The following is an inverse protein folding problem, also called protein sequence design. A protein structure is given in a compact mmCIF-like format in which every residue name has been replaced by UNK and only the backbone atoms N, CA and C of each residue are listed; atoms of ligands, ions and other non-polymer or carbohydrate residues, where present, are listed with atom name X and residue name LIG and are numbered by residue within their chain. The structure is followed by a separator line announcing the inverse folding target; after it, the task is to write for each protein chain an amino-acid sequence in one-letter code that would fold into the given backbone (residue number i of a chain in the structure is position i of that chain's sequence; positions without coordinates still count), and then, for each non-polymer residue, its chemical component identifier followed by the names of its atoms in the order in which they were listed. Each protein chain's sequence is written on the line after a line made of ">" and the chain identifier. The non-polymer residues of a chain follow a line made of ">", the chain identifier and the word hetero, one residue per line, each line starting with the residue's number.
data_IF_097652905848
#
_entry.id   IF_097652905848
#
_cell.length_a   1.000
_cell.length_b   1.000
_cell.length_c   1.000
_cell.angle_alpha   90.00
_cell.angle_beta   90.00
_cell.angle_gamma   90.00
#
_symmetry.space_group_name_H-M   'P 1'
#
loop_
_entity.id
_entity.type
_entity.pdbx_description
1 polymer ?
#
# COMPACT_ATOMS: atom_id res chain seq x y z
N UNK A 1 -2.43 -0.75 9.04
CA UNK A 1 -1.60 0.62 9.72
C UNK A 1 -1.44 1.91 9.65
N UNK A 2 -2.27 2.16 7.84
CA UNK A 2 -2.95 3.15 7.55
C UNK A 2 -4.43 3.54 7.34
N UNK A 3 -4.70 2.30 7.23
CA UNK A 3 -6.44 2.76 7.54
C UNK A 3 -7.69 3.60 8.27
N UNK A 4 -6.60 3.85 9.54
CA UNK A 4 -7.53 4.57 10.61
C UNK A 4 -7.20 6.21 10.16
N UNK A 5 -5.83 6.85 9.64
CA UNK A 5 -5.78 7.84 9.13
C UNK A 5 -6.77 8.27 7.50
N UNK A 6 -7.12 7.20 6.89
CA UNK A 6 -7.65 6.86 5.89
C UNK A 6 -9.17 6.93 6.02
N UNK A 7 -9.31 6.79 7.27
CA UNK A 7 -10.96 6.37 8.10
C UNK A 7 -11.83 5.65 7.18
N UNK A 8 -11.10 4.90 6.88
CA UNK A 8 -11.61 3.47 6.14
C UNK A 8 -12.60 2.69 7.49
N UNK A 9 -11.65 3.29 8.85
CA UNK A 9 -12.82 2.53 9.83
C UNK A 9 -13.25 3.66 10.82
N UNK A 10 -14.40 3.33 10.52
CA UNK A 10 -15.60 4.77 10.61
C UNK A 10 -15.53 4.74 12.82
N UNK A 11 -15.04 3.57 12.91
CA UNK A 11 -15.03 4.24 14.87
C UNK A 11 -13.81 2.96 15.49
N UNK A 12 -12.58 3.27 14.74
CA UNK A 12 -11.34 2.97 15.42
C UNK A 12 -11.21 4.25 15.42
N UNK A 13 -10.37 4.62 16.92
CA UNK A 13 -10.35 6.09 17.44
C UNK A 13 -8.60 5.44 18.57
N UNK A 14 -8.59 4.82 18.58
CA UNK A 14 -6.88 3.94 18.71
C UNK A 14 -6.43 3.08 17.82
N UNK A 15 -5.05 3.25 17.51
CA UNK A 15 -4.25 2.32 16.86
C UNK A 15 -4.56 0.44 16.48
N UNK A 16 -4.97 0.60 17.93
CA UNK A 16 -5.26 -0.97 18.88
C UNK A 16 -6.56 -1.27 17.98
N UNK A 17 -7.56 -0.39 18.30
CA UNK A 17 -8.83 -0.69 17.83
C UNK A 17 -8.90 -0.79 16.35
N UNK A 18 -8.18 -0.28 15.48
CA UNK A 18 -7.85 -0.03 14.18
C UNK A 18 -7.71 -1.68 13.66
N UNK A 19 -6.32 -2.01 14.28
CA UNK A 19 -5.68 -3.69 14.01
C UNK A 19 -6.36 -4.60 14.56
N UNK A 20 -7.72 -4.58 15.34
CA UNK A 20 -8.69 -5.59 15.91
C UNK A 20 -9.31 -5.32 14.73
N UNK A 21 -9.94 -4.52 14.54
CA UNK A 21 -11.25 -4.27 13.06
C UNK A 21 -10.22 -4.64 11.72
N UNK A 22 -8.99 -4.72 11.67
CA UNK A 22 -8.22 -5.55 10.12
C UNK A 22 -8.44 -6.68 10.83
N UNK A 23 -8.20 -7.29 11.52
CA UNK A 23 -7.82 -8.24 11.69
C UNK A 23 -9.27 -9.56 11.91
N UNK A 24 -10.20 -8.68 12.16
CA UNK A 24 -11.27 -9.33 11.90
C UNK A 24 -12.26 -9.44 10.65
N UNK A 25 -11.68 -8.51 9.62
CA UNK A 25 -11.92 -8.73 8.50
C UNK A 25 -11.44 -9.40 7.83
N UNK A 26 -10.01 -9.44 8.00
CA UNK A 26 -8.84 -10.64 7.26
C UNK A 26 -9.75 -11.67 7.92
N UNK A 27 -10.24 -12.05 8.82
CA UNK A 27 -10.94 -13.72 8.98
C UNK A 27 -12.23 -14.13 8.65
N UNK A 28 -12.74 -12.35 8.18
CA UNK A 28 -14.15 -12.75 7.49
C UNK A 28 -14.22 -13.17 6.08
N UNK A 29 -12.99 -12.58 5.97
CA UNK A 29 -12.40 -12.68 3.97
C UNK A 29 -12.18 -14.07 4.17
N UNK A 30 -11.30 -14.53 4.99
CA UNK A 30 -10.63 -16.12 4.83
C UNK A 30 -12.13 -17.44 5.12
N UNK A 31 -13.05 -16.55 6.20
CA UNK A 31 -14.31 -17.82 6.55
C UNK A 31 -15.13 -17.94 4.96
N UNK A 32 -14.77 -16.91 3.92
CA UNK A 32 -15.57 -16.58 3.13
C UNK A 32 -14.83 -17.24 1.82
N UNK A 33 -13.61 -17.74 2.04
CA UNK A 33 -12.69 -18.46 1.04
C UNK A 33 -12.08 -17.60 -0.17
N UNK A 34 -12.28 -15.88 0.64
CA UNK A 34 -11.54 -14.96 -0.72
C UNK A 34 -9.95 -15.01 -0.35
N UNK A 35 -9.70 -14.95 0.62
CA UNK A 35 -8.91 -14.86 0.99
C UNK A 35 -7.61 -16.15 1.85
N UNK A 36 -6.96 -16.78 1.03
CA UNK A 36 -6.33 -17.93 2.32
C UNK A 36 -5.44 -17.86 2.83
N UNK A 37 -5.63 -19.16 4.08
CA UNK A 37 -5.60 -19.15 5.22
C UNK A 37 -4.74 -19.50 5.42
N UNK A 38 -3.26 -18.31 5.65
CA UNK A 38 -1.65 -19.15 5.79
C UNK A 38 -1.68 -20.29 6.82
N UNK A 39 -1.46 -21.24 5.98
CA UNK A 39 -1.09 -22.83 6.91
C UNK A 39 0.03 -22.28 8.08
N UNK A 40 0.20 -22.37 8.79
CA UNK A 40 0.91 -22.69 10.15
C UNK A 40 2.02 -23.28 9.43
N UNK A 41 2.41 -23.64 8.29
CA UNK A 41 3.52 -24.22 7.80
C UNK A 41 4.80 -22.87 8.41
N UNK A 42 5.93 -23.63 8.92
CA UNK A 42 7.16 -23.09 9.35
C UNK A 42 8.00 -21.75 8.45
N UNK A 43 7.56 -21.73 6.92
CA UNK A 43 8.07 -20.87 6.08
C UNK A 43 7.04 -19.80 5.86
N UNK A 44 5.70 -20.04 6.40
CA UNK A 44 4.58 -18.24 6.16
C UNK A 44 5.45 -17.50 7.42
N UNK A 45 5.88 -16.47 6.62
CA UNK A 45 6.02 -14.94 7.42
C UNK A 45 4.67 -14.42 8.17
N UNK A 46 4.77 -14.07 9.58
CA UNK A 46 3.86 -14.27 9.89
C UNK A 46 3.11 -12.38 9.56
N UNK A 47 1.86 -12.37 9.39
CA UNK A 47 1.45 -10.77 8.95
C UNK A 47 1.08 -11.01 7.58
N UNK A 48 1.11 -12.00 7.03
CA UNK A 48 0.74 -11.80 5.25
C UNK A 48 -0.24 -12.46 4.81
N UNK A 49 -1.55 -12.51 3.94
CA UNK A 49 -2.62 -13.11 3.61
C UNK A 49 -2.43 -13.51 1.68
N UNK A 50 -2.92 -14.44 1.53
CA UNK A 50 -2.72 -14.75 0.18
C UNK A 50 -3.94 -14.44 -0.86
N UNK A 51 -4.55 -14.48 -1.90
CA UNK A 51 -5.33 -14.08 -2.54
C UNK A 51 -5.35 -15.40 -4.05
N UNK A 52 -6.30 -16.02 -4.16
CA UNK A 52 -6.38 -16.20 -5.34
C UNK A 52 -6.44 -15.30 -6.30
N UNK A 53 -5.72 -15.10 -7.97
CA UNK A 53 -5.67 -14.98 -8.90
C UNK A 53 -7.38 -14.31 -9.58
N UNK A 54 -8.15 -15.25 -9.30
CA UNK A 54 -9.38 -15.22 -9.46
C UNK A 54 -10.27 -14.12 -8.73
N UNK A 55 -9.78 -14.03 -7.41
CA UNK A 55 -10.50 -12.93 -6.32
C UNK A 55 -9.70 -11.83 -6.60
N UNK A 56 -8.47 -11.65 -6.59
CA UNK A 56 -7.65 -10.85 -6.76
C UNK A 56 -8.04 -9.80 -8.76
N UNK A 57 -8.23 -10.41 -9.50
CA UNK A 57 -8.83 -9.80 -10.18
C UNK A 57 -10.76 -9.43 -10.61
N UNK A 58 -11.26 -9.98 -9.54
CA UNK A 58 -12.43 -9.52 -9.24
C UNK A 58 -12.27 -7.78 -8.26
N UNK A 59 -11.50 -8.29 -7.72
CA UNK A 59 -11.08 -7.53 -6.63
C UNK A 59 -10.70 -5.80 -7.41
N UNK A 60 -9.88 -5.94 -7.70
CA UNK A 60 -9.03 -5.34 -9.11
C UNK A 60 -10.51 -4.15 -10.38
N UNK A 61 -11.68 -5.43 -10.46
CA UNK A 61 -12.61 -5.03 -10.95
C UNK A 61 -13.00 -4.24 -10.42
N UNK A 62 -13.53 -4.64 -9.32
CA UNK A 62 -14.09 -3.67 -8.03
C UNK A 62 -13.63 -1.99 -7.77
N UNK A 63 -12.58 -2.14 -7.53
CA UNK A 63 -11.57 -1.29 -7.25
C UNK A 63 -11.33 0.14 -8.45
N UNK A 64 -11.51 -0.12 -9.97
CA UNK A 64 -11.68 0.67 -11.36
C UNK A 64 -11.68 1.92 -11.28
N UNK A 65 -12.81 2.50 -9.84
CA UNK A 65 -12.67 3.61 -10.25
C UNK A 65 -11.40 4.59 -8.95
N UNK A 66 -10.44 3.49 -8.79
CA UNK A 66 -9.33 4.26 -8.31
C UNK A 66 -7.97 3.50 -9.10
N UNK A 67 -7.10 4.46 -9.08
CA UNK A 67 -6.39 3.98 -9.86
C UNK A 67 -4.96 3.99 -8.92
N UNK A 68 -4.37 2.38 -8.98
CA UNK A 68 -3.13 2.29 -8.43
C UNK A 68 -1.69 2.03 -8.97
N UNK A 69 -0.77 2.36 -8.66
CA UNK A 69 0.52 2.30 -9.55
C UNK A 69 0.99 1.14 -8.51
N UNK A 70 1.76 0.15 -8.78
CA UNK A 70 2.57 -0.87 -7.93
C UNK A 70 3.34 -1.82 -8.89
N UNK A 71 4.88 -1.63 -7.67
CA UNK A 71 6.12 -2.26 -8.53
C UNK A 71 6.58 -2.34 -7.07
N UNK A 72 6.26 -3.18 -6.42
CA UNK A 72 6.80 -3.93 -5.48
C UNK A 72 7.43 -4.80 -5.55
N UNK A 73 8.61 -4.65 -5.16
CA UNK A 73 9.83 -6.33 -4.96
C UNK A 73 10.23 -6.52 -6.54
N UNK A 74 10.27 -5.03 -7.31
CA UNK A 74 11.38 -5.69 -8.77
C UNK A 74 12.19 -4.92 -8.60
N UNK A 75 13.09 -4.67 -7.65
CA UNK A 75 14.55 -4.21 -7.27
C UNK A 75 14.40 -2.98 -8.45
N UNK A 76 13.91 -1.98 -8.17
CA UNK A 76 14.02 -0.99 -8.62
C UNK A 76 15.15 -0.10 -7.45
N UNK A 77 15.98 0.70 -8.01
CA UNK A 77 17.31 1.61 -7.80
C UNK A 77 16.81 2.77 -7.77
N UNK A 78 16.07 3.34 -8.88
CA UNK A 78 15.58 4.90 -8.39
C UNK A 78 14.33 4.81 -8.93
N UNK A 79 13.55 6.05 -8.63
CA UNK A 79 12.25 6.59 -8.35
C UNK A 79 11.96 6.54 -9.70
N UNK A 80 10.31 6.22 -10.06
CA UNK A 80 9.67 5.73 -11.45
C UNK A 80 9.71 7.06 -11.81
N UNK A 81 9.77 7.17 -12.92
CA UNK A 81 8.81 8.19 -14.26
C UNK A 81 7.84 9.13 -13.44
N UNK A 82 7.94 10.60 -13.49
CA UNK A 82 6.93 10.91 -12.67
C UNK A 82 5.86 11.65 -13.65
N UNK A 83 5.95 11.74 -14.90
CA UNK A 83 4.84 12.43 -15.57
C UNK A 83 3.75 11.33 -15.88
N UNK A 84 3.97 10.53 -15.30
CA UNK A 84 3.07 8.84 -15.63
C UNK A 84 2.26 8.96 -14.30
N UNK A 85 2.74 9.73 -12.99
CA UNK A 85 2.25 9.37 -11.88
C UNK A 85 1.11 10.32 -11.30
N UNK A 86 0.41 10.98 -11.67
CA UNK A 86 0.09 12.05 -11.32
C UNK A 86 -1.83 11.88 -11.32
N UNK A 87 -2.44 10.61 -11.66
CA UNK A 87 -3.04 10.03 -12.37
C UNK A 87 -3.73 9.00 -11.45
N UNK A 88 -2.39 8.26 -10.28
CA UNK A 88 -3.02 7.63 -9.32
C UNK A 88 -3.45 8.26 -7.90
N UNK A 89 -4.01 7.12 -7.43
CA UNK A 89 -4.62 7.67 -6.15
C UNK A 89 -4.30 6.76 -5.08
N UNK A 90 -3.61 5.64 -5.22
CA UNK A 90 -2.34 4.97 -4.57
C UNK A 90 -0.91 4.90 -5.33
N UNK A 91 -0.19 4.80 -4.56
CA UNK A 91 1.42 4.25 -5.43
C UNK A 91 1.93 3.24 -4.34
N UNK A 92 2.10 2.30 -4.63
CA UNK A 92 3.26 1.56 -3.90
C UNK A 92 4.54 1.13 -4.83
N UNK A 93 5.45 1.17 -4.00
CA UNK A 93 6.74 1.24 -4.54
C UNK A 93 7.70 -0.09 -3.19
N UNK A 94 7.06 -0.66 -2.42
CA UNK A 94 7.84 -1.48 -1.42
C UNK A 94 8.59 -2.31 -1.68
N UNK A 95 9.51 -3.12 -0.55
CA UNK A 95 10.30 -4.17 -1.40
C UNK A 95 11.49 -3.45 -2.48
N UNK A 96 12.18 -2.67 -2.44
CA UNK A 96 12.99 -2.23 -3.79
C UNK A 96 14.14 -1.54 -2.94
N UNK A 97 15.31 -1.41 -3.89
CA UNK A 97 16.43 -0.74 -3.08
C UNK A 97 16.46 0.89 -3.61
N UNK A 98 15.27 1.83 -3.71
CA UNK A 98 15.13 3.12 -4.08
C UNK A 98 15.96 4.02 -3.28
N UNK A 99 17.05 4.39 -3.93
CA UNK A 99 18.22 5.35 -2.76
C UNK A 99 17.66 6.54 -2.34
N UNK A 100 16.99 7.02 -3.31
CA UNK A 100 16.69 8.60 -3.08
C UNK A 100 15.10 9.38 -3.58
N UNK A 101 14.61 9.42 -2.83
CA UNK A 101 13.14 10.40 -3.17
C UNK A 101 13.37 11.71 -4.49
N UNK A 102 12.60 12.14 -5.27
CA UNK A 102 12.45 13.00 -6.12
C UNK A 102 12.98 14.79 -5.48
N UNK A 103 13.30 15.61 -6.38
CA UNK A 103 12.95 16.87 -5.32
C UNK A 103 11.88 17.54 -5.22
N UNK A 104 11.14 17.18 -6.10
CA UNK A 104 9.40 17.62 -6.30
C UNK A 104 8.50 16.43 -7.18
N UNK A 105 7.56 16.18 -6.69
CA UNK A 105 6.89 15.40 -7.49
C UNK A 105 5.84 16.07 -7.17
N UNK A 106 4.72 16.03 -8.56
CA UNK A 106 3.48 16.64 -8.25
C UNK A 106 2.49 15.24 -8.47
N UNK A 107 1.88 15.00 -7.05
CA UNK A 107 1.09 13.96 -7.29
C UNK A 107 -0.63 13.97 -6.42
N UNK A 108 -1.61 15.05 -6.90
CA UNK A 108 -2.95 15.90 -6.84
C UNK A 108 -3.84 14.97 -6.63
N UNK A 109 -3.71 13.62 -7.04
CA UNK A 109 -4.94 12.66 -6.54
C UNK A 109 -4.32 11.38 -5.73
N UNK A 110 -3.13 11.46 -5.22
CA UNK A 110 -2.62 10.92 -4.34
C UNK A 110 -3.13 10.90 -3.25
N UNK A 111 -3.79 9.36 -2.28
CA UNK A 111 -3.89 9.26 -1.18
C UNK A 111 -3.08 8.31 -0.21
N UNK A 112 -2.47 7.55 -0.92
CA UNK A 112 -1.78 6.70 -0.04
C UNK A 112 -0.43 6.43 -0.68
N UNK A 113 0.74 6.29 -0.19
CA UNK A 113 1.79 6.66 -0.96
C UNK A 113 2.97 5.32 0.54
N UNK A 114 3.34 4.25 -0.48
CA UNK A 114 4.24 2.76 0.11
C UNK A 114 5.53 2.68 -0.16
N UNK A 115 6.48 2.70 0.72
CA UNK A 115 7.78 3.28 0.05
C UNK A 115 8.28 2.32 1.67
N UNK A 116 7.91 1.38 2.23
CA UNK A 116 8.31 0.67 2.90
C UNK A 116 9.91 -0.37 2.52
N UNK A 117 10.69 -0.74 3.15
CA UNK A 117 11.43 -1.69 3.16
C UNK A 117 12.26 -1.68 1.74
N UNK A 118 12.43 -0.34 1.60
CA UNK A 118 13.41 0.34 0.63
C UNK A 118 14.79 0.79 1.78
N UNK A 119 15.35 -0.17 1.88
CA UNK A 119 16.84 0.28 3.36
C UNK A 119 17.65 0.92 2.79
N UNK A 120 18.24 1.43 1.76
CA UNK A 120 19.02 2.23 1.57
C UNK A 120 18.13 3.56 0.80
N UNK A 121 16.69 3.86 1.48
CA UNK A 121 16.51 5.22 1.14
C UNK A 121 16.80 6.16 1.86
N UNK A 122 17.63 6.66 1.46
CA UNK A 122 17.56 8.19 2.45
C UNK A 122 16.37 9.19 2.46
N UNK A 123 16.40 9.48 3.48
CA UNK A 123 15.10 10.14 4.04
C UNK A 123 15.40 11.65 4.18
N UNK A 124 16.29 12.28 3.35
CA UNK A 124 16.33 13.60 2.96
C UNK A 124 15.61 13.75 1.60
N UNK A 125 14.12 13.65 1.71
CA UNK A 125 13.40 14.41 1.14
C UNK A 125 13.59 15.47 1.25
N UNK A 126 13.36 16.37 0.60
CA UNK A 126 13.12 17.88 0.09
C UNK A 126 11.42 18.12 0.43
N UNK A 127 11.57 19.25 1.22
CA UNK A 127 10.27 19.53 1.16
C UNK A 127 9.35 20.02 0.61
N UNK A 128 9.16 19.94 -0.83
CA UNK A 128 8.78 20.06 -1.42
C UNK A 128 8.16 18.55 -2.38
N UNK A 129 8.44 17.46 -1.83
CA UNK A 129 8.14 16.17 -2.12
C UNK A 129 6.53 15.77 -1.80
N UNK A 130 6.23 16.84 -0.79
CA UNK A 130 4.84 16.92 -0.14
C UNK A 130 4.25 17.43 -0.40
N UNK A 131 4.54 18.14 -1.02
CA UNK A 131 3.70 19.97 -1.43
C UNK A 131 2.96 19.68 -2.34
N UNK A 132 3.15 18.95 -3.26
CA UNK A 132 2.46 18.64 -4.49
C UNK A 132 1.06 17.74 -4.33
N UNK A 133 0.79 17.42 -3.09
CA UNK A 133 -0.42 16.39 -2.07
C UNK A 133 -1.52 17.17 -1.80
N UNK A 134 -2.67 16.46 -2.17
CA UNK A 134 -3.63 17.38 -1.31
C UNK A 134 -3.92 16.93 -0.12
N UNK A 135 -3.95 18.44 1.02
CA UNK A 135 -4.35 17.91 2.71
C UNK A 135 -5.66 17.54 2.48
#
# INVERSE_FOLDING_TARGET
>A
RYGIGSRIFKNADTLQEGRRGVNTMIKNLQDSCLLLTSSSSINDRPGFTKMHDVVRDVAISIASDHKYFVRAGVNLEEWPNMESLEHYNGISLMCNNIHRFPDYCRLPNLQILLVQDNRSLFWSYSHNFFSGMKT
#
